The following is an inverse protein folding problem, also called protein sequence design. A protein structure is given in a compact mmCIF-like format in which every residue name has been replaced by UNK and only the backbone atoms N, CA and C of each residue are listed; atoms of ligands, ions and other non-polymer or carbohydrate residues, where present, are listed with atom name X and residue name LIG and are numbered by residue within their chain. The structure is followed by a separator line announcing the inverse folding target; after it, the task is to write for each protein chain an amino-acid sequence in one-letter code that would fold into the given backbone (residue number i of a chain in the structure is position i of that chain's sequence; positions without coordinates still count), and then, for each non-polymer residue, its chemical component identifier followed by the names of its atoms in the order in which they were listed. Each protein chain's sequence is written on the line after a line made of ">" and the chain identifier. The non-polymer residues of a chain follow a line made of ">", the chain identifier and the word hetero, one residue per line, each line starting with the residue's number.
data_IF_549243444763
#
_entry.id   IF_549243444763
#
_cell.length_a   1.000
_cell.length_b   1.000
_cell.length_c   1.000
_cell.angle_alpha   90.00
_cell.angle_beta   90.00
_cell.angle_gamma   90.00
#
_symmetry.space_group_name_H-M   'P 1'
#
loop_
_entity.id
_entity.type
_entity.pdbx_description
1 polymer ?
#
# COMPACT_ATOMS: atom_id res chain seq x y z
N UNK A 1 -8.03 -20.45 -4.79
CA UNK A 1 -8.27 -19.95 -3.15
C UNK A 1 -9.09 -20.51 -1.75
N UNK A 2 -7.94 -21.36 -1.42
CA UNK A 2 -8.37 -22.27 -0.51
C UNK A 2 -10.24 -21.30 0.70
N UNK A 3 -10.65 -22.17 1.05
CA UNK A 3 -11.73 -21.77 1.87
C UNK A 3 -10.67 -21.37 3.14
N UNK A 4 -11.10 -19.86 3.44
CA UNK A 4 -10.23 -18.96 4.72
C UNK A 4 -11.60 -19.29 6.22
N UNK A 5 -10.69 -19.81 7.15
CA UNK A 5 -11.39 -19.41 8.35
C UNK A 5 -11.40 -17.74 8.76
N UNK A 6 -12.66 -17.82 10.04
CA UNK A 6 -12.64 -16.77 10.03
C UNK A 6 -11.26 -15.73 10.52
N UNK A 7 -10.89 -16.34 11.25
CA UNK A 7 -9.47 -16.18 11.97
C UNK A 7 -8.37 -15.48 11.14
N UNK A 8 -8.18 -16.21 9.99
CA UNK A 8 -7.32 -16.11 8.97
C UNK A 8 -7.84 -14.74 8.16
N UNK A 9 -9.15 -14.65 7.80
CA UNK A 9 -9.92 -13.12 7.02
C UNK A 9 -9.77 -12.30 8.36
N UNK A 10 -9.64 -11.78 9.56
CA UNK A 10 -9.24 -11.31 10.47
C UNK A 10 -7.75 -10.79 10.33
N UNK A 11 -7.29 -11.78 10.33
CA UNK A 11 -5.98 -11.56 10.25
C UNK A 11 -5.16 -11.01 9.20
N UNK A 12 -5.85 -10.97 7.43
CA UNK A 12 -5.68 -10.71 6.48
C UNK A 12 -5.89 -8.35 6.64
N UNK A 13 -7.08 -8.69 6.99
CA UNK A 13 -7.64 -7.57 7.43
C UNK A 13 -7.06 -6.78 8.29
N UNK A 14 -6.50 -7.29 9.09
CA UNK A 14 -5.56 -6.44 9.91
C UNK A 14 -4.10 -6.19 8.61
N UNK A 15 -3.49 -6.87 8.52
CA UNK A 15 -2.57 -6.76 7.66
C UNK A 15 -2.84 -5.49 6.49
N UNK A 16 -4.07 -5.62 5.96
CA UNK A 16 -4.20 -4.12 5.47
C UNK A 16 -4.20 -2.93 6.00
N UNK A 17 -4.77 -3.21 7.71
CA UNK A 17 -4.66 -1.65 8.29
C UNK A 17 -2.62 -1.28 8.32
N UNK A 18 -2.25 -2.53 8.40
CA UNK A 18 -0.37 -2.25 8.78
C UNK A 18 0.17 -2.08 7.70
N UNK A 19 -0.33 -2.35 6.59
CA UNK A 19 -0.15 -2.11 5.21
C UNK A 19 -0.27 -0.23 4.98
N UNK A 20 -1.65 0.22 5.39
CA UNK A 20 -1.82 1.32 5.38
C UNK A 20 -1.08 2.47 6.33
N UNK A 21 -0.69 1.84 7.64
CA UNK A 21 0.37 2.58 8.51
C UNK A 21 1.47 2.41 8.32
N UNK A 22 2.07 1.61 7.71
CA UNK A 22 3.33 1.85 7.13
C UNK A 22 3.26 2.53 5.85
N UNK A 23 2.45 2.24 4.66
CA UNK A 23 2.56 3.62 3.67
C UNK A 23 2.32 4.79 4.33
N UNK A 24 1.67 5.23 4.99
CA UNK A 24 1.37 6.68 5.72
C UNK A 24 2.73 6.65 6.21
N UNK A 25 3.76 6.06 7.19
CA UNK A 25 4.66 6.68 7.35
C UNK A 25 5.59 6.86 6.21
N UNK A 26 6.03 5.90 4.72
CA UNK A 26 6.90 6.23 3.55
C UNK A 26 6.47 7.41 2.93
N UNK A 27 5.12 7.81 2.65
CA UNK A 27 4.92 8.81 2.39
C UNK A 27 5.07 10.12 2.70
N UNK A 28 4.84 10.56 4.48
CA UNK A 28 5.21 11.38 5.18
C UNK A 28 7.03 11.40 5.00
N UNK A 29 7.53 10.43 5.18
CA UNK A 29 9.32 10.88 4.83
C UNK A 29 9.69 10.97 3.76
N UNK A 30 8.65 9.85 2.23
CA UNK A 30 8.89 10.46 0.98
C UNK A 30 8.83 12.23 0.93
N UNK A 31 7.87 13.00 1.37
CA UNK A 31 7.81 14.13 1.25
C UNK A 31 8.05 14.98 2.15
N UNK A 32 8.84 14.48 3.59
CA UNK A 32 9.73 15.36 4.89
C UNK A 32 11.11 15.95 4.04
N UNK A 33 11.59 14.46 3.56
CA UNK A 33 13.11 14.07 3.00
C UNK A 33 13.67 14.23 1.80
N UNK A 34 12.40 14.37 0.91
CA UNK A 34 12.61 14.99 -0.39
C UNK A 34 12.62 16.71 -0.66
N UNK A 35 13.30 17.17 -1.59
CA UNK A 35 12.65 18.59 -1.92
C UNK A 35 12.24 18.76 -3.28
N UNK A 36 11.27 19.36 -3.38
CA UNK A 36 9.96 19.50 -4.36
C UNK A 36 9.14 21.02 -4.54
N UNK A 37 9.34 21.34 -6.00
CA UNK A 37 9.11 22.99 -5.87
C UNK A 37 7.43 22.79 -4.96
N UNK A 38 6.79 21.91 -5.59
CA UNK A 38 5.34 22.09 -4.77
C UNK A 38 4.83 21.75 -3.75
N UNK A 39 6.32 21.54 -2.71
CA UNK A 39 6.08 20.21 -1.02
C UNK A 39 4.63 21.47 -0.24
N UNK A 40 4.77 22.34 -0.46
CA UNK A 40 3.37 23.38 0.38
C UNK A 40 1.81 22.88 0.20
N UNK A 41 1.98 22.54 -1.18
CA UNK A 41 0.60 21.84 -2.11
C UNK A 41 0.25 20.51 -1.48
N UNK A 42 1.46 20.03 -1.53
CA UNK A 42 2.11 18.04 -1.40
C UNK A 42 1.26 18.21 0.14
N UNK A 43 1.97 18.84 0.96
CA UNK A 43 1.71 19.28 2.44
C UNK A 43 0.16 19.41 2.74
N UNK A 44 -0.69 20.13 1.48
CA UNK A 44 -2.21 19.84 2.22
C UNK A 44 -3.07 19.08 1.63
N UNK A 45 -2.17 18.21 0.87
CA UNK A 45 -2.88 16.72 0.75
C UNK A 45 -3.02 16.59 -0.96
N UNK A 46 -2.18 17.30 -2.02
CA UNK A 46 -2.18 17.52 -3.02
C UNK A 46 -0.84 16.37 -3.60
N UNK A 47 -1.17 15.24 -3.18
CA UNK A 47 -0.48 14.00 -3.05
C UNK A 47 -0.25 13.67 -5.15
N UNK A 48 -0.91 14.08 -6.01
CA UNK A 48 -1.25 13.39 -7.35
C UNK A 48 0.46 14.33 -7.85
N UNK A 49 0.54 15.65 -7.49
CA UNK A 49 1.77 16.23 -7.24
C UNK A 49 3.49 15.24 -7.22
N UNK A 50 3.07 14.36 -6.39
CA UNK A 50 4.42 13.36 -6.51
C UNK A 50 4.20 12.20 -7.59
N UNK A 51 3.73 12.36 -8.57
CA UNK A 51 3.06 11.48 -9.40
C UNK A 51 4.23 11.94 -10.69
N UNK A 52 4.99 11.07 -11.06
CA UNK A 52 5.94 10.99 -12.05
C UNK A 52 7.47 12.46 -11.96
N UNK A 53 7.24 12.48 -10.33
CA UNK A 53 8.09 13.63 -10.18
C UNK A 53 9.66 13.27 -9.60
N UNK A 54 10.53 14.32 -10.48
CA UNK A 54 12.10 13.81 -9.74
C UNK A 54 11.86 14.23 -8.67
N UNK A 55 12.40 13.23 -7.80
CA UNK A 55 12.45 13.57 -6.61
C UNK A 55 14.04 13.55 -5.83
N UNK A 56 14.21 14.81 -5.40
CA UNK A 56 15.77 15.49 -4.41
C UNK A 56 15.83 15.06 -3.44
N UNK A 57 16.28 14.37 -2.58
CA UNK A 57 16.78 14.07 -1.29
C UNK A 57 18.06 14.14 -0.79
N UNK A 58 18.99 13.95 -2.16
CA UNK A 58 20.69 14.21 -1.98
C UNK A 58 21.46 13.03 -1.39
N UNK A 59 20.48 11.99 -0.96
CA UNK A 59 20.82 11.00 -1.15
C UNK A 59 20.46 9.28 -1.49
N UNK A 60 20.84 8.36 -1.66
CA UNK A 60 20.23 7.41 -2.78
C UNK A 60 18.62 6.55 -2.25
N UNK A 61 18.14 6.62 -0.42
CA UNK A 61 17.53 6.22 0.13
C UNK A 61 16.88 7.13 1.22
N UNK A 62 16.00 7.22 1.56
CA UNK A 62 15.04 7.84 2.99
C UNK A 62 15.40 7.06 4.19
N UNK A 63 15.41 7.42 5.26
CA UNK A 63 15.65 7.48 6.58
C UNK A 63 15.48 5.77 6.95
N UNK A 64 15.93 5.05 7.56
CA UNK A 64 16.08 3.82 7.65
C UNK A 64 15.98 2.74 6.71
N UNK A 65 17.04 2.90 5.69
CA UNK A 65 17.51 2.14 4.50
C UNK A 65 16.33 1.82 3.68
N UNK A 66 15.03 2.70 3.45
CA UNK A 66 14.10 2.86 2.00
C UNK A 66 14.59 2.95 1.35
N UNK A 67 14.58 2.27 -0.04
CA UNK A 67 14.90 2.79 -1.37
C UNK A 67 13.21 3.22 -2.08
N UNK A 68 13.03 4.09 -2.73
CA UNK A 68 11.81 4.50 -3.53
C UNK A 68 11.99 4.66 -4.74
N UNK A 69 10.81 4.47 -5.48
CA UNK A 69 11.01 4.87 -6.86
C UNK A 69 9.01 5.40 -7.25
N UNK A 70 9.50 6.66 -7.93
CA UNK A 70 8.02 7.30 -8.34
C UNK A 70 8.07 7.37 -9.62
N UNK A 71 6.98 5.78 -9.90
CA UNK A 71 6.55 6.01 -11.36
C UNK A 71 5.10 6.10 -11.45
N UNK A 72 4.59 6.56 -12.70
CA UNK A 72 3.34 7.10 -13.28
C UNK A 72 2.26 7.83 -11.54
N UNK A 73 1.24 6.74 -11.25
CA UNK A 73 0.40 7.33 -10.16
C UNK A 73 0.98 6.49 -8.66
N UNK A 74 1.94 6.01 -8.85
CA UNK A 74 2.66 4.82 -8.03
C UNK A 74 3.91 5.78 -7.42
N UNK A 75 3.96 5.24 -5.69
CA UNK A 75 5.39 4.77 -5.64
C UNK A 75 5.79 3.62 -5.06
N UNK A 76 6.81 2.91 -5.50
CA UNK A 76 7.31 1.36 -4.75
C UNK A 76 7.99 2.05 -3.52
N UNK A 77 8.26 1.14 -2.63
CA UNK A 77 9.22 1.66 -1.44
C UNK A 77 9.84 0.24 -1.22
N UNK A 78 11.23 -0.53 -0.71
CA UNK A 78 11.93 -1.38 -0.54
C UNK A 78 12.69 -1.19 0.61
N UNK A 79 12.68 -1.93 1.70
CA UNK A 79 13.36 -1.81 2.78
C UNK A 79 14.92 -2.51 2.51
N UNK A 80 16.04 -2.28 1.68
CA UNK A 80 16.85 -3.08 2.21
C UNK A 80 17.77 -3.86 3.10
N UNK A 81 17.39 -3.74 4.16
CA UNK A 81 17.98 -4.60 5.03
C UNK A 81 16.79 -5.76 5.38
N UNK A 82 15.23 -5.22 5.33
CA UNK A 82 14.10 -6.63 5.46
C UNK A 82 13.86 -7.28 4.59
N UNK A 83 14.07 -6.62 2.76
CA UNK A 83 13.49 -7.18 2.20
C UNK A 83 11.80 -6.25 1.88
N UNK A 84 11.50 -5.46 2.60
CA UNK A 84 9.71 -5.14 2.59
C UNK A 84 9.64 -4.77 1.82
N UNK A 85 8.48 -4.96 0.72
CA UNK A 85 8.15 -4.13 -0.76
C UNK A 85 6.55 -3.58 -0.15
N UNK A 86 6.16 -2.20 -0.78
CA UNK A 86 5.11 -1.77 -0.53
C UNK A 86 4.63 -0.92 -2.09
N UNK A 87 4.03 -0.86 -2.49
CA UNK A 87 3.46 -0.21 -3.50
C UNK A 87 1.99 1.09 -3.40
N UNK A 88 2.25 1.86 -2.88
CA UNK A 88 1.57 3.39 -2.28
C UNK A 88 1.22 3.87 -3.86
N UNK A 89 -0.54 4.10 -4.17
CA UNK A 89 -0.96 4.80 -4.66
C UNK A 89 -1.35 6.07 -4.40
N UNK A 90 -0.21 7.09 -4.95
CA UNK A 90 -0.69 8.17 -5.34
C UNK A 90 -1.60 9.03 -5.98
N UNK A 91 -2.02 10.37 -5.12
CA UNK A 91 -3.23 10.85 -6.03
C UNK A 91 -3.82 12.18 -4.54
N UNK A 92 -4.37 11.37 -3.39
CA UNK A 92 -4.88 12.14 -2.14
C UNK A 92 -4.42 11.52 -1.07
N UNK A 93 -4.58 12.14 0.11
CA UNK A 93 -4.08 11.50 1.30
C UNK A 93 -4.96 10.21 1.38
N UNK A 94 -6.17 10.33 0.77
CA UNK A 94 -7.17 8.89 1.06
C UNK A 94 -6.76 7.67 0.11
N UNK A 95 -5.62 7.71 -0.46
CA UNK A 95 -5.25 6.90 -1.73
C UNK A 95 -4.08 6.03 -1.06
N UNK A 96 -3.57 6.63 -0.29
CA UNK A 96 -2.69 5.50 0.79
C UNK A 96 -3.15 4.43 0.88
N UNK A 97 -4.20 4.30 1.38
CA UNK A 97 -5.13 2.70 2.07
C UNK A 97 -5.27 2.53 0.53
N UNK A 98 -5.08 2.54 -0.37
CA UNK A 98 -5.61 1.69 -1.53
C UNK A 98 -4.81 0.87 -1.95
N UNK A 99 -5.52 -0.43 -2.18
CA UNK A 99 -4.54 -1.72 -2.64
C UNK A 99 -4.98 -2.87 -4.05
N UNK A 100 -4.06 -3.18 -4.70
CA UNK A 100 -4.30 -3.52 -5.78
C UNK A 100 -3.38 -4.81 -5.26
N UNK A 101 -4.53 -6.23 -6.03
CA UNK A 101 -4.42 -7.34 -5.52
C UNK A 101 -2.82 -7.96 -5.59
N UNK A 102 -2.40 -7.47 -6.64
CA UNK A 102 -0.48 -8.18 -7.10
C UNK A 102 -0.55 -7.14 -5.90
N UNK A 103 -0.02 -6.11 -5.64
CA UNK A 103 0.61 -5.33 -4.59
C UNK A 103 0.61 -5.46 -2.88
N UNK A 104 -0.39 -5.64 -3.20
CA UNK A 104 -1.06 -5.94 -1.47
C UNK A 104 -0.38 -7.51 -1.44
N UNK A 105 -0.49 -8.58 -2.54
CA UNK A 105 0.13 -10.15 -2.54
C UNK A 105 1.84 -9.99 -2.04
N UNK A 106 2.31 -9.21 -2.77
CA UNK A 106 3.83 -9.07 -2.41
C UNK A 106 4.56 -8.23 -1.15
N UNK A 107 3.29 -7.46 -0.89
CA UNK A 107 3.45 -6.82 0.52
C UNK A 107 3.54 -8.06 1.56
N UNK A 108 2.59 -8.70 1.34
CA UNK A 108 2.76 -10.18 2.45
C UNK A 108 3.76 -10.65 2.23
N UNK A 109 4.21 -10.80 0.94
CA UNK A 109 5.16 -11.76 0.67
C UNK A 109 6.59 -11.59 1.32
N UNK A 110 6.78 -10.08 1.10
CA UNK A 110 8.10 -9.78 1.77
C UNK A 110 8.17 -9.29 2.95
N UNK A 111 6.86 -9.45 3.68
CA UNK A 111 6.51 -8.58 5.10
C UNK A 111 7.26 -10.55 6.19
N UNK A 112 7.57 -10.52 7.10
CA UNK A 112 8.33 -11.23 7.43
C UNK A 112 7.57 -12.44 8.49
N UNK A 113 6.69 -11.03 9.06
CA UNK A 113 5.39 -12.05 10.12
C UNK A 113 4.30 -11.61 9.27
N UNK A 114 3.85 -11.70 8.11
CA UNK A 114 3.10 -11.86 7.40
C UNK A 114 3.19 -12.67 5.83
N UNK A 115 4.14 -13.17 5.65
CA UNK A 115 4.49 -14.24 4.64
C UNK A 115 3.83 -15.08 4.97
N UNK A 116 3.47 -15.81 5.65
CA UNK A 116 2.57 -17.12 6.19
C UNK A 116 1.26 -17.43 5.35
N UNK A 117 0.56 -15.97 5.52
CA UNK A 117 -0.85 -15.68 4.50
C UNK A 117 -0.70 -15.59 3.05
N UNK A 118 0.36 -15.86 2.70
CA UNK A 118 0.41 -16.05 0.63
C UNK A 118 0.17 -17.62 0.64
N UNK A 119 0.18 -18.58 1.80
CA UNK A 119 -0.01 -19.87 1.67
C UNK A 119 -1.65 -20.04 1.15
N UNK A 120 -2.53 -19.18 1.30
CA UNK A 120 -3.77 -19.00 0.83
C UNK A 120 -4.15 -18.70 -0.64
N UNK A 121 -3.07 -18.44 -1.39
CA UNK A 121 -3.14 -17.57 -2.78
C UNK A 121 -2.22 -18.21 -3.56
N UNK A 122 -2.60 -19.57 -4.55
CA UNK A 122 -1.48 -19.75 -5.24
C UNK A 122 -1.38 -19.10 -6.76
N UNK A 123 -2.61 -18.29 -6.87
CA UNK A 123 -2.05 -17.46 -7.95
C UNK A 123 -2.26 -15.81 -7.43
N UNK A 124 -1.00 -15.08 -7.20
CA UNK A 124 -0.82 -13.98 -6.68
C UNK A 124 -1.80 -12.79 -6.96
N UNK A 125 -2.01 -12.68 -8.15
CA UNK A 125 -3.13 -11.54 -8.62
C UNK A 125 -4.72 -12.43 -8.10
N UNK A 126 -4.80 -13.62 -8.96
CA UNK A 126 -6.15 -13.78 -9.45
C UNK A 126 -6.48 -14.69 -8.21
N UNK A 127 -6.12 -14.95 -7.24
CA UNK A 127 -6.60 -15.25 -5.92
C UNK A 127 -7.23 -14.36 -5.25
N UNK A 128 -6.33 -12.95 -5.29
CA UNK A 128 -5.94 -11.82 -4.18
C UNK A 128 -7.37 -10.83 -4.76
N UNK A 129 -7.36 -11.25 -5.95
CA UNK A 129 -8.85 -10.53 -6.64
C UNK A 129 -9.94 -10.89 -6.10
N UNK A 130 -10.15 -12.49 -5.97
CA UNK A 130 -11.45 -12.99 -5.71
C UNK A 130 -11.73 -13.09 -4.29
N UNK A 131 -10.28 -12.59 -3.36
CA UNK A 131 -10.68 -12.22 -2.17
C UNK A 131 -11.04 -10.55 -1.94
N UNK A 132 -10.54 -9.92 -2.69
CA UNK A 132 -11.26 -8.75 -2.53
C UNK A 132 -12.89 -8.47 -3.12
N UNK A 133 -12.57 -9.08 -3.70
CA UNK A 133 -14.06 -9.27 -4.09
C UNK A 133 -15.43 -9.77 -3.45
N UNK A 134 -15.23 -10.71 -2.92
CA UNK A 134 -15.42 -11.30 -1.77
C UNK A 134 -15.94 -10.66 -0.39
N UNK A 135 -14.74 -9.68 -0.11
CA UNK A 135 -14.73 -8.73 1.18
C UNK A 135 -15.65 -7.49 0.71
N UNK A 136 -15.79 -7.09 -1.05
CA UNK A 136 -15.96 -6.15 -1.21
C UNK A 136 -17.70 -6.15 -1.07
N UNK A 137 -18.40 -7.58 -1.50
CA UNK A 137 -19.37 -8.26 -1.68
C UNK A 137 -20.01 -7.87 -0.37
N UNK A 138 -18.99 -8.17 0.93
CA UNK A 138 -19.53 -8.06 2.33
C UNK A 138 -19.27 -6.61 3.08
N UNK A 139 -19.34 -5.87 2.02
CA UNK A 139 -18.56 -4.75 2.38
C UNK A 139 -17.82 -4.01 3.93
N UNK A 140 -16.95 -4.94 3.39
CA UNK A 140 -15.70 -4.64 3.81
C UNK A 140 -14.37 -4.01 3.38
N UNK A 141 -14.63 -4.45 2.17
CA UNK A 141 -14.02 -2.99 1.45
C UNK A 141 -14.79 -2.14 0.45
N UNK A 142 -14.44 -0.93 0.02
CA UNK A 142 -14.70 -0.30 -1.33
C UNK A 142 -13.72 -0.43 -2.53
N UNK A 143 -14.86 -0.89 -3.73
CA UNK A 143 -14.06 -0.32 -5.21
C UNK A 143 -13.89 0.75 -5.13
N UNK A 144 -12.43 1.32 -5.81
CA UNK A 144 -12.20 2.86 -5.86
C UNK A 144 -12.31 2.63 -7.66
N UNK A 145 -11.50 1.91 -8.24
CA UNK A 145 -11.30 1.86 -9.82
C UNK A 145 -10.41 0.75 -10.33
N UNK A 146 -10.55 0.38 -11.51
CA UNK A 146 -9.90 -0.40 -12.13
C UNK A 146 -9.72 -2.17 -11.13
N UNK A 147 -8.62 -2.14 -10.46
CA UNK A 147 -8.51 -3.01 -9.57
C UNK A 147 -7.88 -2.95 -8.08
N UNK A 148 -7.90 -1.32 -7.70
CA UNK A 148 -7.26 -0.81 -6.74
C UNK A 148 -9.25 -0.97 -5.43
N UNK A 149 -8.78 -1.45 -4.25
CA UNK A 149 -9.68 -1.16 -3.21
C UNK A 149 -9.33 -0.78 -2.13
N UNK A 150 -9.72 -0.12 -1.59
CA UNK A 150 -9.94 0.48 -0.09
C UNK A 150 -10.69 0.00 1.10
N UNK A 151 -9.46 -0.12 2.20
CA UNK A 151 -10.74 -0.81 3.46
C UNK A 151 -11.68 -0.09 4.44
N UNK A 152 -12.78 -0.18 4.52
CA UNK A 152 -13.98 0.45 5.18
C UNK A 152 -13.54 0.35 6.10
N UNK A 153 -13.11 1.64 7.08
CA UNK A 153 -12.96 2.02 8.31
C UNK A 153 -14.24 1.85 9.23
N UNK A 154 -14.39 0.95 9.81
CA UNK A 154 -15.93 0.67 11.15
C UNK A 154 -15.92 1.97 11.62
N UNK A 155 -15.31 3.40 11.35
CA UNK A 155 -15.45 4.62 12.38
C UNK A 155 -16.03 5.49 10.96
N UNK A 156 -16.65 5.31 9.80
CA UNK A 156 -17.49 6.32 9.07
C UNK A 156 -18.80 6.32 8.83
N UNK A 157 -19.60 6.05 9.69
CA UNK A 157 -20.84 6.17 10.06
C UNK A 157 -21.47 7.21 10.57
#
# INVERSE_FOLDING_TARGET
>A
MNSLTKETMDELLAAMDTYKVIAQELIDKLISETNQPEKSEIIKGGYYLLSNAELLNGEEYLTGNWYFDVHGEHCMFENLETGQKLEVSLGSTDDIGNVDPYFFYNFLESTENLKHLIQYFENPFGDMLNFFEVLEKRKMLLHIHGVEYRKILQNEK
#
